data_IF_198629214508
#
_entry.id   IF_198629214508
#
_cell.length_a   1.000
_cell.length_b   1.000
_cell.length_c   1.000
_cell.angle_alpha   90.00
_cell.angle_beta   90.00
_cell.angle_gamma   90.00
#
_symmetry.space_group_name_H-M   'P 1'
#
loop_
_entity.id
_entity.type
_entity.pdbx_description
1 polymer ?
#
# COMPACT_ATOMS: atom_id res chain seq x y z
N UNK A 1 -30.38 -14.84 -24.47
CA UNK A 1 -29.30 -15.61 -23.16
C UNK A 1 -29.26 -15.03 -21.74
N UNK A 2 -29.66 -14.91 -20.86
CA UNK A 2 -29.16 -14.32 -19.60
C UNK A 2 -28.00 -14.49 -18.83
N UNK A 3 -27.38 -13.35 -19.17
CA UNK A 3 -26.06 -12.98 -18.68
C UNK A 3 -25.58 -13.74 -17.28
N UNK A 4 -25.16 -14.63 -16.94
CA UNK A 4 -24.99 -15.37 -15.67
C UNK A 4 -24.30 -14.40 -14.46
N UNK A 5 -24.96 -14.02 -13.86
CA UNK A 5 -24.80 -13.02 -12.58
C UNK A 5 -23.37 -13.29 -11.81
N UNK A 6 -21.94 -13.50 -12.70
CA UNK A 6 -21.25 -13.86 -11.31
C UNK A 6 -21.39 -13.37 -9.78
N UNK A 7 -21.86 -14.27 -9.08
CA UNK A 7 -21.37 -13.09 -7.63
C UNK A 7 -20.11 -13.43 -7.49
N UNK A 8 -19.35 -12.06 -7.25
CA UNK A 8 -18.39 -11.98 -7.03
C UNK A 8 -18.37 -12.71 -5.34
N UNK A 9 -17.86 -13.65 -5.12
CA UNK A 9 -17.40 -14.31 -3.79
C UNK A 9 -16.26 -13.31 -2.91
N UNK A 10 -16.84 -13.78 -1.81
CA UNK A 10 -15.79 -12.17 -1.06
C UNK A 10 -14.02 -13.03 -1.49
N UNK A 11 -13.26 -11.61 -0.96
CA UNK A 11 -12.02 -12.51 -1.60
C UNK A 11 -11.55 -11.12 -0.62
N UNK A 12 -10.47 -12.05 0.90
CA UNK A 12 -9.67 -11.64 1.77
C UNK A 12 -8.10 -11.80 1.49
N UNK A 13 -7.22 -11.05 1.88
CA UNK A 13 -5.91 -11.21 2.28
C UNK A 13 -5.06 -10.70 3.31
N UNK A 14 -3.99 -11.50 3.67
CA UNK A 14 -3.14 -11.05 4.23
C UNK A 14 -1.97 -10.96 3.40
N UNK A 15 -1.15 -9.80 3.87
CA UNK A 15 0.14 -8.97 3.10
C UNK A 15 1.08 -8.65 4.13
N UNK A 16 1.95 -9.85 4.57
CA UNK A 16 2.94 -9.59 5.30
C UNK A 16 4.26 -8.88 4.36
N UNK A 17 5.12 -8.41 5.28
CA UNK A 17 6.65 -7.90 4.79
C UNK A 17 7.51 -8.83 5.31
N UNK A 18 8.29 -9.46 4.58
CA UNK A 18 9.06 -10.07 5.16
C UNK A 18 10.31 -9.73 5.75
N UNK A 19 10.53 -8.75 6.73
CA UNK A 19 11.22 -7.89 7.32
C UNK A 19 11.37 -8.65 8.78
N UNK A 20 10.61 -9.32 9.42
CA UNK A 20 11.15 -9.84 10.41
C UNK A 20 10.13 -11.35 10.43
N UNK A 21 10.10 -11.86 11.89
CA UNK A 21 8.99 -12.92 12.41
C UNK A 21 7.64 -12.14 12.24
N UNK A 22 6.37 -13.25 12.31
CA UNK A 22 5.42 -12.35 12.81
C UNK A 22 5.45 -12.07 14.24
N UNK A 23 4.89 -10.54 14.60
CA UNK A 23 4.64 -10.05 15.95
C UNK A 23 3.30 -10.40 15.80
N UNK A 24 3.16 -10.07 17.41
CA UNK A 24 1.76 -10.44 18.12
C UNK A 24 0.49 -9.15 17.00
N UNK A 25 0.59 -8.09 16.73
CA UNK A 25 -0.16 -7.65 16.21
C UNK A 25 -0.36 -8.07 14.44
N UNK A 26 0.68 -8.25 13.52
CA UNK A 26 0.88 -8.79 12.34
C UNK A 26 -0.21 -10.81 12.53
N UNK A 27 -0.38 -11.09 13.58
CA UNK A 27 -1.08 -12.32 13.83
C UNK A 27 -2.30 -11.97 13.89
N UNK A 28 -2.78 -11.06 14.62
CA UNK A 28 -4.36 -10.79 15.04
C UNK A 28 -4.72 -10.12 13.52
N UNK A 29 -3.59 -9.15 12.67
CA UNK A 29 -4.44 -8.82 11.67
C UNK A 29 -4.37 -10.18 10.46
N UNK A 30 -3.80 -11.20 10.76
CA UNK A 30 -3.70 -12.50 9.79
C UNK A 30 -5.10 -13.45 10.15
N UNK A 31 -5.64 -13.30 11.50
CA UNK A 31 -6.39 -14.01 11.75
C UNK A 31 -7.87 -13.27 11.48
N UNK A 32 -8.04 -12.29 11.99
CA UNK A 32 -8.88 -10.98 11.30
C UNK A 32 -9.43 -11.18 10.55
N UNK A 33 -8.63 -10.91 9.09
CA UNK A 33 -8.80 -10.93 8.27
C UNK A 33 -9.15 -12.57 7.33
N UNK A 34 -8.65 -13.78 7.81
CA UNK A 34 -8.89 -15.08 7.77
C UNK A 34 -10.32 -15.22 8.13
N UNK A 35 -10.87 -15.09 9.19
CA UNK A 35 -12.07 -15.32 10.11
C UNK A 35 -13.25 -14.70 8.88
N UNK A 36 -13.13 -13.56 8.66
CA UNK A 36 -13.50 -12.51 7.96
C UNK A 36 -13.98 -13.09 7.12
N UNK A 37 -12.69 -13.71 5.87
CA UNK A 37 -12.98 -13.97 4.62
C UNK A 37 -14.35 -15.36 4.54
N UNK A 38 -13.06 -16.42 5.57
CA UNK A 38 -14.18 -17.52 6.05
C UNK A 38 -15.73 -17.13 6.31
N UNK A 39 -15.81 -16.85 7.13
CA UNK A 39 -17.58 -15.76 7.70
C UNK A 39 -18.29 -15.52 6.29
N UNK A 40 -17.75 -14.86 5.25
CA UNK A 40 -18.60 -14.57 4.24
C UNK A 40 -18.16 -16.04 3.24
N UNK A 41 -17.79 -16.85 3.31
CA UNK A 41 -17.66 -18.44 2.47
C UNK A 41 -16.98 -17.69 1.47
N UNK A 42 -15.94 -16.57 1.53
CA UNK A 42 -14.89 -16.90 0.77
C UNK A 42 -13.35 -17.15 0.43
N UNK A 43 -12.88 -16.27 -0.42
CA UNK A 43 -11.00 -16.87 -0.28
C UNK A 43 -10.51 -16.04 0.46
N UNK A 44 -9.11 -16.54 0.77
CA UNK A 44 -8.33 -15.99 1.49
C UNK A 44 -6.76 -16.00 1.52
N UNK A 45 -6.56 -14.90 0.74
CA UNK A 45 -4.81 -15.06 -0.34
C UNK A 45 -3.70 -14.33 0.64
N UNK A 46 -2.82 -15.10 0.62
CA UNK A 46 -1.42 -14.55 1.14
C UNK A 46 -0.48 -13.65 -0.38
N UNK A 47 -0.23 -12.63 0.30
CA UNK A 47 0.57 -12.04 -0.73
C UNK A 47 1.83 -11.42 0.09
N UNK A 48 3.03 -11.69 -0.54
CA UNK A 48 4.37 -10.95 0.14
C UNK A 48 5.07 -9.89 0.13
N UNK A 49 5.01 -9.26 0.54
CA UNK A 49 5.19 -7.81 0.32
C UNK A 49 6.88 -7.68 0.28
N UNK A 50 7.21 -8.09 -0.60
CA UNK A 50 9.20 -8.41 -0.57
C UNK A 50 9.96 -7.07 -1.45
N UNK A 51 9.04 -6.05 -1.58
CA UNK A 51 9.86 -5.06 -2.66
C UNK A 51 10.83 -4.25 -1.73
N UNK A 52 10.58 -4.52 -0.74
CA UNK A 52 11.91 -3.62 -0.23
C UNK A 52 13.67 -4.19 0.69
N UNK A 53 13.68 -4.75 -0.69
CA UNK A 53 14.89 -5.68 -0.75
C UNK A 53 16.17 -5.52 0.53
N UNK A 54 16.61 -4.35 1.13
CA UNK A 54 17.09 -4.21 1.89
C UNK A 54 16.68 -4.27 3.34
N UNK A 55 15.54 -4.65 3.61
CA UNK A 55 14.73 -4.59 4.71
C UNK A 55 13.97 -5.97 4.68
N UNK A 56 14.23 -6.68 4.01
CA UNK A 56 13.86 -8.46 3.86
C UNK A 56 14.63 -9.09 4.75
N UNK A 57 14.51 -9.83 5.62
CA UNK A 57 15.35 -11.18 6.26
C UNK A 57 14.88 -12.00 5.53
N UNK A 58 16.30 -13.18 5.28
CA UNK A 58 16.07 -14.37 4.59
C UNK A 58 15.81 -15.30 5.78
N UNK A 59 14.74 -15.84 5.08
CA UNK A 59 13.93 -16.84 5.69
C UNK A 59 12.90 -16.17 6.49
N UNK A 60 12.58 -14.60 6.86
CA UNK A 60 11.64 -14.50 6.95
C UNK A 60 10.32 -15.01 6.73
N UNK A 61 9.89 -15.01 5.10
CA UNK A 61 8.92 -15.19 4.55
C UNK A 61 8.51 -16.86 4.95
N UNK A 62 9.90 -17.40 5.07
CA UNK A 62 9.13 -19.31 5.02
C UNK A 62 8.92 -19.42 6.75
N UNK A 63 9.31 -18.08 7.91
CA UNK A 63 8.95 -18.57 8.98
C UNK A 63 7.70 -18.11 9.35
N UNK A 64 7.02 -16.72 8.25
CA UNK A 64 5.64 -16.20 8.29
C UNK A 64 4.88 -17.48 7.85
N UNK A 65 5.64 -18.09 6.74
CA UNK A 65 4.38 -19.10 6.27
C UNK A 65 4.47 -20.31 6.89
N UNK A 66 5.58 -20.90 7.50
CA UNK A 66 4.90 -21.62 8.91
C UNK A 66 4.09 -21.38 9.79
N UNK A 67 4.43 -20.40 10.43
CA UNK A 67 3.97 -19.77 11.20
C UNK A 67 2.36 -19.75 11.04
N UNK A 68 1.97 -19.16 9.75
CA UNK A 68 0.13 -19.31 9.63
C UNK A 68 -0.43 -20.89 9.43
N UNK A 69 0.26 -21.83 8.72
CA UNK A 69 0.10 -22.88 9.17
C UNK A 69 0.44 -23.98 10.10
N UNK A 70 0.68 -23.42 10.88
CA UNK A 70 0.67 -24.03 12.39
C UNK A 70 0.15 -23.61 13.36
N UNK A 71 -0.74 -21.97 12.99
CA UNK A 71 -1.97 -21.68 13.21
C UNK A 71 -3.74 -22.15 12.69
N UNK A 72 -3.02 -23.04 11.74
CA UNK A 72 -4.31 -23.86 10.91
C UNK A 72 -5.39 -22.38 9.92
N UNK A 73 -4.40 -21.58 9.56
CA UNK A 73 -4.66 -20.21 8.93
C UNK A 73 -4.07 -20.83 7.19
N UNK A 74 -4.98 -21.46 6.45
CA UNK A 74 -4.29 -21.33 5.38
C UNK A 74 -5.29 -20.72 4.30
N UNK A 75 -4.47 -20.40 3.37
CA UNK A 75 -4.75 -19.39 2.55
C UNK A 75 -4.55 -20.19 0.96
N UNK A 76 -6.02 -19.55 0.20
CA UNK A 76 -6.47 -20.27 -1.03
C UNK A 76 -5.37 -19.58 -1.86
N UNK A 77 -5.75 -20.70 -3.08
CA UNK A 77 -4.60 -20.57 -4.08
C UNK A 77 -2.80 -20.62 -4.01
N UNK A 78 -1.87 -19.82 -5.11
CA UNK A 78 -0.65 -19.71 -5.26
C UNK A 78 -0.05 -18.46 -3.84
N UNK A 79 0.70 -18.48 -3.17
CA UNK A 79 1.32 -17.49 -2.45
C UNK A 79 1.42 -16.31 -3.77
N UNK A 80 1.32 -14.87 -3.97
CA UNK A 80 1.64 -13.97 -4.59
C UNK A 80 2.59 -13.43 -4.07
N UNK A 81 3.85 -12.67 -4.70
CA UNK A 81 5.10 -12.15 -4.25
C UNK A 81 5.29 -11.43 -4.90
N UNK A 82 5.70 -9.74 -4.59
CA UNK A 82 5.47 -8.64 -5.16
C UNK A 82 6.62 -8.61 -5.76
N UNK A 83 7.84 -9.17 -5.51
CA UNK A 83 9.18 -9.22 -6.29
C UNK A 83 8.70 -9.31 -7.84
N UNK A 84 8.15 -10.53 -7.84
CA UNK A 84 7.71 -11.10 -9.56
C UNK A 84 6.38 -10.06 -10.26
N UNK A 85 6.05 -9.30 -9.32
CA UNK A 85 5.13 -8.09 -10.38
C UNK A 85 5.13 -7.31 -10.51
N UNK A 86 6.72 -6.33 -10.82
CA UNK A 86 7.73 -5.43 -11.19
C UNK A 86 6.83 -4.96 -12.50
N UNK A 87 6.17 -6.19 -13.86
CA UNK A 87 6.05 -5.32 -14.93
C UNK A 87 3.93 -4.94 -15.03
N UNK A 88 3.66 -5.33 -13.55
CA UNK A 88 2.26 -4.75 -13.56
C UNK A 88 2.37 -3.37 -12.72
N UNK A 89 3.50 -3.15 -12.10
CA UNK A 89 3.73 -1.69 -11.43
C UNK A 89 3.91 -0.96 -12.80
N UNK A 90 5.13 -1.50 -13.41
CA UNK A 90 5.32 -0.64 -14.68
C UNK A 90 3.84 -0.11 -15.69
N UNK A 91 2.86 -1.17 -15.75
CA UNK A 91 1.72 -1.23 -16.53
C UNK A 91 0.95 -0.55 -16.11
N UNK A 92 0.49 -0.12 -14.46
CA UNK A 92 -0.02 0.66 -13.74
C UNK A 92 0.28 2.11 -13.80
N UNK A 93 1.92 2.28 -13.15
CA UNK A 93 2.49 3.98 -13.92
C UNK A 93 2.25 4.37 -15.16
N UNK A 94 2.80 3.58 -16.02
CA UNK A 94 2.07 3.95 -17.60
C UNK A 94 0.78 4.51 -17.57
N UNK A 95 -0.76 3.42 -17.23
CA UNK A 95 -2.04 3.85 -17.00
C UNK A 95 -2.69 5.05 -16.07
N UNK A 96 -1.69 5.48 -15.46
CA UNK A 96 -1.86 6.95 -14.80
C UNK A 96 -1.28 8.05 -14.83
N UNK A 97 -0.34 7.81 -15.68
CA UNK A 97 -0.23 9.19 -17.03
C UNK A 97 -0.20 10.42 -16.40
N UNK A 98 -0.65 11.25 -16.87
CA UNK A 98 -0.82 12.67 -16.03
C UNK A 98 -1.02 13.01 -14.93
N UNK A 99 -1.91 12.07 -14.07
CA UNK A 99 -1.85 11.85 -12.82
C UNK A 99 -0.62 11.83 -11.84
N UNK A 100 0.13 11.81 -12.56
CA UNK A 100 1.72 11.64 -11.78
C UNK A 100 2.70 12.88 -12.25
N UNK A 101 3.17 13.39 -11.50
CA UNK A 101 4.47 13.90 -11.96
C UNK A 101 5.59 13.99 -11.52
N UNK A 102 6.73 14.01 -12.44
CA UNK A 102 8.22 13.60 -11.78
C UNK A 102 8.39 14.57 -10.27
N UNK A 103 9.32 13.82 -9.33
CA UNK A 103 9.99 15.06 -8.14
C UNK A 103 11.47 14.59 -8.22
N UNK A 104 12.20 15.93 -7.84
CA UNK A 104 13.54 15.48 -7.32
C UNK A 104 14.20 15.69 -6.40
N UNK A 105 12.82 16.08 -5.23
CA UNK A 105 13.58 16.55 -3.82
C UNK A 105 14.07 15.63 -3.66
N UNK A 106 15.29 15.75 -2.69
CA UNK A 106 15.56 14.67 -1.80
C UNK A 106 14.94 14.84 -0.36
N UNK A 107 15.13 13.54 0.12
CA UNK A 107 14.41 13.70 1.61
C UNK A 107 15.41 15.20 2.40
N UNK A 108 16.35 15.10 2.64
CA UNK A 108 16.15 16.42 3.45
C UNK A 108 16.23 17.82 2.86
N UNK A 109 15.98 17.80 1.47
CA UNK A 109 14.88 19.24 1.12
C UNK A 109 13.52 19.00 1.14
N UNK A 110 12.86 17.77 1.07
CA UNK A 110 11.28 17.76 2.06
C UNK A 110 11.42 17.82 2.98
N UNK A 111 12.80 17.86 4.13
CA UNK A 111 12.48 18.03 5.29
C UNK A 111 13.05 19.52 5.80
N UNK A 112 13.62 20.19 5.02
CA UNK A 112 14.12 21.22 5.39
C UNK A 112 12.54 22.27 4.62
N UNK A 113 12.29 21.79 4.18
CA UNK A 113 11.22 22.68 3.75
C UNK A 113 9.48 22.65 4.67
N UNK A 114 9.71 21.76 5.63
CA UNK A 114 9.16 21.42 7.05
C UNK A 114 9.64 22.68 8.43
N UNK A 115 10.85 22.99 8.48
CA UNK A 115 11.13 23.79 8.93
C UNK A 115 10.56 25.51 8.92
N UNK A 116 10.30 25.65 7.80
CA UNK A 116 9.75 27.07 7.22
C UNK A 116 8.69 26.90 7.49
N UNK A 117 7.41 26.14 7.54
CA UNK A 117 6.35 25.96 7.35
C UNK A 117 5.32 26.35 9.06
N UNK A 118 5.52 26.00 10.54
CA UNK A 118 5.28 25.93 11.70
C UNK A 118 4.34 24.90 11.80
N UNK A 119 4.75 23.81 12.77
CA UNK A 119 4.49 22.60 13.32
C UNK A 119 2.94 21.98 12.84
N UNK A 120 3.46 20.48 12.89
CA UNK A 120 2.21 19.57 13.82
C UNK A 120 1.82 18.66 12.52
N UNK A 121 2.01 18.28 11.84
CA UNK A 121 1.30 17.54 10.54
C UNK A 121 2.48 16.43 10.24
N UNK A 122 1.96 15.20 10.07
CA UNK A 122 2.37 14.28 9.10
C UNK A 122 3.60 15.10 7.62
N UNK A 123 4.67 14.17 7.46
CA UNK A 123 5.58 14.88 6.55
C UNK A 123 4.99 14.77 5.17
N UNK A 124 3.91 15.86 4.98
CA UNK A 124 3.36 16.27 3.75
C UNK A 124 4.62 17.13 2.82
N UNK A 125 4.70 16.38 1.84
CA UNK A 125 5.64 16.50 0.72
C UNK A 125 4.87 18.18 0.21
N UNK A 126 5.71 19.49 0.01
CA UNK A 126 5.39 20.17 0.01
C UNK A 126 4.73 21.38 -1.45
N UNK A 127 4.89 20.04 -2.27
CA UNK A 127 4.26 20.36 -4.18
C UNK A 127 5.37 20.97 -4.69
N UNK A 128 6.55 21.44 -4.40
CA UNK A 128 7.79 22.01 -5.04
C UNK A 128 7.88 21.56 -6.59
N UNK A 129 7.69 20.03 -6.80
CA UNK A 129 7.96 19.89 -8.32
C UNK A 129 6.30 19.64 -8.80
N UNK A 130 5.43 19.81 -8.45
CA UNK A 130 4.29 20.11 -8.61
C UNK A 130 3.75 20.28 -10.22
N UNK A 131 4.43 21.52 -10.96
CA UNK A 131 4.40 22.47 -11.82
C UNK A 131 5.68 22.09 -12.77
N UNK A 132 6.40 20.75 -12.01
CA UNK A 132 7.48 20.17 -13.58
C UNK A 132 8.93 20.54 -12.29
N UNK A 133 9.95 19.63 -13.22
CA UNK A 133 11.11 20.03 -12.54
C UNK A 133 12.04 21.33 -12.60
N UNK A 134 12.69 21.69 -11.64
CA UNK A 134 13.52 22.56 -12.02
C UNK A 134 14.95 22.20 -13.02
N UNK A 135 15.49 23.56 -13.64
CA UNK A 135 16.50 22.95 -14.96
C UNK A 135 17.68 22.43 -14.41
N UNK A 136 18.05 21.15 -14.94
CA UNK A 136 19.17 20.45 -14.92
C UNK A 136 18.67 19.78 -13.80
N UNK A 137 17.71 19.66 -12.97
CA UNK A 137 17.66 18.29 -12.22
C UNK A 137 16.56 17.02 -12.75
N UNK A 138 17.21 16.18 -12.32
CA UNK A 138 16.39 14.63 -13.00
C UNK A 138 15.54 14.03 -12.26
N UNK A 139 14.32 13.49 -12.67
CA UNK A 139 13.21 12.65 -12.19
C UNK A 139 14.27 11.62 -10.79
N UNK A 140 13.66 11.55 -9.58
CA UNK A 140 14.11 10.63 -8.41
C UNK A 140 12.81 9.55 -7.80
N UNK A 141 11.58 10.46 -8.29
CA UNK A 141 10.83 9.65 -7.87
C UNK A 141 9.27 10.06 -8.52
N UNK A 142 8.07 9.88 -8.82
CA UNK A 142 6.51 9.64 -9.24
C UNK A 142 6.09 10.11 -8.25
N UNK A 143 5.27 11.13 -8.48
CA UNK A 143 4.43 11.94 -7.33
C UNK A 143 2.80 11.11 -7.77
N UNK A 144 1.66 11.16 -6.89
CA UNK A 144 0.26 11.14 -7.51
C UNK A 144 -0.19 12.59 -7.13
N UNK A 145 -0.89 12.96 -8.23
CA UNK A 145 -1.19 14.68 -7.92
C UNK A 145 -2.19 14.22 -7.50
N UNK A 146 -2.91 14.95 -5.93
CA UNK A 146 -3.69 14.64 -5.50
C UNK A 146 -4.66 15.84 -5.48
N UNK A 147 -6.10 15.79 -5.37
CA UNK A 147 -6.81 17.14 -5.89
C UNK A 147 -7.18 17.43 -4.43
N UNK A 148 -7.29 18.90 -3.99
CA UNK A 148 -7.92 19.08 -2.67
C UNK A 148 -9.03 19.24 -2.49
N UNK A 149 -9.56 18.09 -1.97
CA UNK A 149 -11.31 17.55 -2.03
C UNK A 149 -11.05 16.27 -0.61
N UNK A 150 -11.85 16.58 -0.05
CA UNK A 150 -12.71 15.72 1.03
C UNK A 150 -13.06 14.62 0.66
N UNK A 151 -12.09 13.26 0.74
CA UNK A 151 -12.89 11.59 0.57
C UNK A 151 -13.44 10.92 1.99
N UNK A 152 -14.44 10.34 1.40
CA UNK A 152 -15.43 9.75 2.17
C UNK A 152 -15.45 8.31 1.92
N UNK A 153 -15.38 7.20 3.25
CA UNK A 153 -15.67 6.28 3.05
C UNK A 153 -16.28 5.36 4.16
N UNK A 154 -16.92 4.44 4.12
CA UNK A 154 -17.76 3.39 5.38
C UNK A 154 -16.56 2.55 5.75
N UNK A 155 -15.78 2.89 6.83
CA UNK A 155 -15.16 1.84 7.12
C UNK A 155 -15.96 0.61 8.20
N UNK A 156 -16.18 -0.71 7.84
CA UNK A 156 -17.38 -1.93 8.28
C UNK A 156 -16.98 -1.49 9.77
N UNK A 157 -15.87 -1.53 10.54
CA UNK A 157 -15.39 -1.53 11.97
C UNK A 157 -15.68 0.03 12.65
N UNK A 158 -15.31 0.67 11.81
CA UNK A 158 -14.80 2.33 12.37
C UNK A 158 -16.05 3.18 12.10
N UNK A 159 -16.74 2.99 11.20
CA UNK A 159 -17.87 3.39 10.71
C UNK A 159 -17.27 4.68 9.21
N UNK A 160 -17.97 5.69 9.29
CA UNK A 160 -18.07 6.47 8.19
C UNK A 160 -16.58 7.40 8.58
N UNK A 161 -15.55 7.16 8.49
CA UNK A 161 -14.11 7.88 7.35
C UNK A 161 -13.88 9.28 6.98
N UNK A 162 -13.26 10.15 6.94
CA UNK A 162 -13.36 11.01 6.16
C UNK A 162 -11.53 11.50 5.63
N UNK A 163 -11.60 12.06 4.99
CA UNK A 163 -9.82 12.34 5.12
C UNK A 163 -9.72 13.59 3.32
N UNK A 164 -9.08 14.76 4.11
CA UNK A 164 -8.06 15.24 2.35
C UNK A 164 -6.90 15.01 2.19
N UNK A 165 -6.78 14.16 1.19
CA UNK A 165 -5.75 13.81 1.23
C UNK A 165 -4.16 14.80 0.85
N UNK A 166 -4.51 16.26 0.47
CA UNK A 166 -3.84 17.31 -0.16
C UNK A 166 -3.34 17.62 1.08
N UNK A 167 -4.33 17.80 2.23
CA UNK A 167 -3.71 18.62 3.30
C UNK A 167 -3.04 17.58 4.56
N UNK A 168 -3.54 16.52 4.64
CA UNK A 168 -3.49 15.87 5.66
C UNK A 168 -2.59 14.29 5.23
N UNK A 169 -2.39 14.14 4.09
CA UNK A 169 -1.45 13.28 3.24
C UNK A 169 -0.20 13.25 2.63
N UNK A 170 -0.82 14.80 1.66
CA UNK A 170 -0.09 14.91 0.30
C UNK A 170 0.49 14.02 -0.17
N UNK A 171 1.06 14.25 -1.59
CA UNK A 171 1.15 13.87 -2.54
C UNK A 171 1.89 12.44 -2.07
N UNK A 172 1.75 11.27 -2.14
CA UNK A 172 2.34 10.01 -2.43
C UNK A 172 3.33 9.66 -2.93
N UNK A 173 4.85 9.57 -2.71
CA UNK A 173 5.44 8.81 -4.10
C UNK A 173 5.08 7.24 -4.55
#
# INVERSE_FOLDING_TARGET
MPTKQMTQKYIGRFAPSPTGPLHMGSLVAAMASYLDAKAHEGLWLLRMEDLDFDRNVKGADQYIINSLQRCGMLWDGAITWQSQRQHLYEAALQKLGDKLYPCACSRKEIADSRLRLGDTASQIYPGTCRHGLAAGKTARAWRLRVPDQLYRFEDRMAGMQQQNLATEVGTLC
#
